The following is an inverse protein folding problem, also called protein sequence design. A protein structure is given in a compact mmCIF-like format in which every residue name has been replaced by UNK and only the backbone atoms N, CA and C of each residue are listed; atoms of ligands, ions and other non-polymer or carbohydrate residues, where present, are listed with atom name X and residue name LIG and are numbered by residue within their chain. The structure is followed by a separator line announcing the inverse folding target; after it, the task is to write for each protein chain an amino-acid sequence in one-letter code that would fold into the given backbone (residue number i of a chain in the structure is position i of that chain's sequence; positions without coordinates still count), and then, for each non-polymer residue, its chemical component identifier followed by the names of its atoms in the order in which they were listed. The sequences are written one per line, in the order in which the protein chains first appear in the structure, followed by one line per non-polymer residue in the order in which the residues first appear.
data_IF_480900176770
#
_entry.id   IF_480900176770
#
_cell.length_a   1.000
_cell.length_b   1.000
_cell.length_c   1.000
_cell.angle_alpha   90.00
_cell.angle_beta   90.00
_cell.angle_gamma   90.00
#
_symmetry.space_group_name_H-M   'P 1'
#
loop_
_entity.id
_entity.type
_entity.pdbx_description
1 polymer ?
#
# COMPACT_ATOMS: atom_id res chain seq x y z
N UNK A 1 -11.24 -14.61 -24.70
CA UNK A 1 -12.25 -15.97 -25.63
C UNK A 1 -11.00 -17.30 -25.55
N UNK A 2 -9.84 -16.97 -25.12
CA UNK A 2 -9.04 -18.27 -24.99
C UNK A 2 -9.06 -18.79 -23.27
N UNK A 3 -9.37 -18.37 -22.91
CA UNK A 3 -9.27 -18.75 -21.21
C UNK A 3 -11.00 -19.61 -20.96
N UNK A 4 -11.99 -19.50 -21.45
CA UNK A 4 -13.22 -20.30 -21.45
C UNK A 4 -13.19 -21.68 -22.42
N UNK A 5 -12.36 -21.60 -23.49
CA UNK A 5 -11.85 -22.61 -24.52
C UNK A 5 -11.15 -23.60 -23.44
N UNK A 6 -9.88 -23.34 -22.87
CA UNK A 6 -9.25 -24.36 -21.95
C UNK A 6 -9.32 -24.57 -20.58
N UNK A 7 -10.55 -24.13 -19.91
CA UNK A 7 -11.28 -24.64 -18.85
C UNK A 7 -12.68 -25.52 -19.47
N UNK A 8 -13.30 -25.42 -20.37
CA UNK A 8 -14.16 -26.28 -21.20
C UNK A 8 -13.51 -27.17 -21.07
N UNK A 9 -12.14 -27.65 -22.12
CA UNK A 9 -11.94 -28.50 -22.44
C UNK A 9 -11.47 -29.34 -21.08
N UNK A 10 -10.84 -28.78 -20.11
CA UNK A 10 -10.29 -28.90 -18.41
C UNK A 10 -11.71 -29.94 -17.84
N UNK A 11 -12.97 -29.27 -18.15
CA UNK A 11 -14.00 -29.72 -17.53
C UNK A 11 -14.51 -31.30 -18.34
N UNK A 12 -14.35 -31.30 -19.34
CA UNK A 12 -14.66 -32.00 -20.42
C UNK A 12 -14.25 -33.28 -20.63
N UNK A 13 -12.70 -32.87 -20.30
CA UNK A 13 -11.61 -33.78 -20.08
C UNK A 13 -11.69 -34.43 -18.57
N UNK A 14 -11.86 -33.74 -17.34
CA UNK A 14 -11.71 -34.13 -16.19
C UNK A 14 -13.29 -35.21 -16.08
N UNK A 15 -14.14 -34.91 -16.58
CA UNK A 15 -15.62 -35.23 -16.15
C UNK A 15 -15.53 -36.37 -16.80
N UNK A 16 -15.17 -37.27 -17.95
CA UNK A 16 -14.68 -38.43 -18.79
C UNK A 16 -15.58 -37.65 -20.15
N UNK A 17 -16.16 -36.92 -20.68
CA UNK A 17 -17.32 -36.39 -21.00
C UNK A 17 -17.36 -36.78 -22.46
N UNK A 18 -16.54 -37.13 -23.10
CA UNK A 18 -15.85 -37.11 -24.53
C UNK A 18 -15.76 -38.63 -24.63
N UNK A 19 -14.86 -39.54 -23.49
CA UNK A 19 -15.01 -40.99 -23.24
C UNK A 19 -16.73 -41.36 -23.23
N UNK A 20 -17.15 -41.10 -22.56
CA UNK A 20 -18.79 -41.43 -22.63
C UNK A 20 -19.56 -41.23 -23.62
N UNK A 21 -19.30 -39.72 -24.54
CA UNK A 21 -20.00 -39.52 -25.76
C UNK A 21 -19.22 -40.63 -26.74
N UNK A 22 -18.33 -40.86 -26.68
CA UNK A 22 -17.58 -41.79 -27.82
C UNK A 22 -18.18 -43.42 -27.13
N UNK A 23 -18.18 -43.71 -26.76
CA UNK A 23 -19.05 -44.69 -25.73
C UNK A 23 -21.00 -45.21 -26.64
N UNK A 24 -21.16 -43.76 -26.70
CA UNK A 24 -22.41 -44.20 -27.69
C UNK A 24 -22.87 -44.64 -29.27
N UNK A 25 -23.57 -44.78 -29.61
CA UNK A 25 -23.88 -45.03 -31.11
C UNK A 25 -23.86 -43.95 -31.91
N UNK A 26 -23.27 -43.97 -33.43
CA UNK A 26 -23.11 -42.85 -34.29
C UNK A 26 -24.72 -42.01 -33.90
N UNK A 27 -25.59 -42.70 -34.10
CA UNK A 27 -27.30 -41.84 -34.34
C UNK A 27 -27.29 -41.05 -32.77
N UNK A 28 -27.31 -41.80 -31.59
CA UNK A 28 -26.89 -41.06 -30.47
C UNK A 28 -26.26 -40.42 -30.42
N UNK A 29 -25.22 -40.41 -30.69
CA UNK A 29 -24.42 -39.08 -30.51
C UNK A 29 -24.50 -38.03 -31.18
N UNK A 30 -24.91 -38.04 -32.52
CA UNK A 30 -25.28 -37.11 -33.68
C UNK A 30 -26.78 -36.28 -33.24
N UNK A 31 -27.51 -37.03 -32.15
CA UNK A 31 -28.94 -36.45 -31.86
C UNK A 31 -28.70 -35.53 -30.46
N UNK A 32 -27.11 -36.13 -29.45
CA UNK A 32 -27.21 -35.45 -28.18
C UNK A 32 -26.26 -34.27 -28.99
N UNK A 33 -25.39 -34.20 -30.20
CA UNK A 33 -24.66 -33.14 -30.39
C UNK A 33 -25.90 -32.10 -30.56
N UNK A 34 -27.01 -32.35 -31.54
CA UNK A 34 -27.93 -31.81 -32.19
C UNK A 34 -28.38 -30.86 -31.32
N UNK A 35 -28.88 -31.97 -29.87
CA UNK A 35 -29.82 -30.97 -28.90
C UNK A 35 -28.75 -29.98 -28.35
N UNK A 36 -27.70 -30.27 -28.13
CA UNK A 36 -26.45 -29.28 -27.56
C UNK A 36 -26.33 -27.84 -27.99
N UNK A 37 -26.48 -27.95 -29.39
CA UNK A 37 -26.14 -27.38 -30.47
C UNK A 37 -27.50 -26.03 -30.63
N UNK A 38 -28.89 -26.84 -30.34
CA UNK A 38 -29.63 -26.19 -30.63
C UNK A 38 -30.16 -25.26 -29.02
N UNK A 39 -29.49 -25.58 -28.22
CA UNK A 39 -29.43 -25.06 -26.44
C UNK A 39 -28.43 -23.74 -26.22
N UNK A 40 -27.41 -23.43 -27.41
CA UNK A 40 -26.60 -22.72 -27.22
C UNK A 40 -27.16 -21.25 -26.65
N UNK A 41 -27.92 -21.34 -27.89
CA UNK A 41 -28.73 -19.30 -27.88
C UNK A 41 -29.21 -19.32 -26.09
N UNK A 42 -30.03 -20.42 -25.79
CA UNK A 42 -30.54 -20.01 -24.43
C UNK A 42 -29.53 -20.04 -23.72
N UNK A 43 -28.82 -20.85 -23.14
CA UNK A 43 -27.15 -21.03 -22.23
C UNK A 43 -26.64 -19.27 -22.71
N UNK A 44 -26.19 -18.78 -23.66
CA UNK A 44 -25.80 -17.31 -23.91
C UNK A 44 -26.87 -16.72 -23.24
N UNK A 45 -27.97 -16.24 -23.35
CA UNK A 45 -29.01 -15.20 -22.94
C UNK A 45 -29.22 -15.38 -21.48
N UNK A 46 -28.96 -16.43 -21.16
CA UNK A 46 -29.08 -17.16 -19.33
C UNK A 46 -27.69 -16.19 -18.86
N UNK A 47 -26.18 -16.77 -19.54
CA UNK A 47 -24.78 -16.33 -19.08
C UNK A 47 -25.02 -14.41 -19.52
N UNK A 48 -25.73 -14.07 -20.01
CA UNK A 48 -25.65 -12.22 -20.21
C UNK A 48 -26.79 -12.08 -19.56
N UNK A 49 -27.68 -12.77 -18.95
CA UNK A 49 -28.55 -12.10 -17.83
C UNK A 49 -28.12 -11.99 -16.53
N UNK A 50 -27.18 -13.52 -16.10
CA UNK A 50 -26.48 -13.60 -14.85
C UNK A 50 -25.55 -12.43 -14.53
N UNK A 51 -24.96 -12.00 -16.06
CA UNK A 51 -23.97 -11.11 -15.98
C UNK A 51 -24.24 -9.43 -15.63
N UNK A 52 -25.48 -9.25 -16.17
CA UNK A 52 -26.22 -8.29 -15.84
C UNK A 52 -26.63 -8.13 -14.25
N UNK A 53 -26.91 -9.19 -13.73
CA UNK A 53 -27.10 -8.80 -12.52
C UNK A 53 -26.43 -9.04 -11.43
N UNK A 54 -24.98 -9.38 -11.80
CA UNK A 54 -23.95 -9.74 -11.08
C UNK A 54 -23.46 -8.07 -11.39
N UNK A 55 -23.52 -7.34 -12.29
CA UNK A 55 -22.92 -5.67 -12.04
C UNK A 55 -23.10 -5.37 -11.22
N UNK A 56 -24.45 -5.07 -10.87
CA UNK A 56 -25.08 -3.93 -9.95
C UNK A 56 -23.88 -4.12 -8.37
N UNK A 57 -24.46 -5.82 -8.34
CA UNK A 57 -23.62 -6.16 -6.88
C UNK A 57 -22.20 -5.93 -6.36
N UNK A 58 -21.76 -6.10 -7.69
CA UNK A 58 -20.01 -5.81 -8.05
C UNK A 58 -19.96 -3.98 -7.44
N UNK A 59 -20.75 -3.47 -8.04
CA UNK A 59 -20.39 -2.15 -8.02
C UNK A 59 -20.46 -1.61 -6.82
N UNK A 60 -22.07 -2.11 -6.02
CA UNK A 60 -21.90 -1.72 -4.77
C UNK A 60 -21.12 -2.17 -3.23
N UNK A 61 -20.25 -3.35 -3.99
CA UNK A 61 -19.42 -3.77 -3.26
C UNK A 61 -18.15 -2.92 -3.05
N UNK A 62 -17.89 -2.69 -4.46
CA UNK A 62 -17.29 -1.69 -4.78
C UNK A 62 -17.12 -0.08 -3.61
N UNK A 63 -17.95 0.29 -3.65
CA UNK A 63 -18.37 1.29 -3.44
C UNK A 63 -18.33 1.62 -2.03
N UNK A 64 -18.76 0.20 -0.98
CA UNK A 64 -18.51 0.11 0.43
C UNK A 64 -17.10 -0.43 0.94
N UNK A 65 -16.19 -0.73 -0.03
CA UNK A 65 -14.84 -0.66 0.16
C UNK A 65 -14.42 0.64 0.09
N UNK A 66 -14.46 1.55 -1.24
CA UNK A 66 -14.16 2.83 -0.80
C UNK A 66 -14.56 3.45 -0.17
N UNK A 67 -15.73 3.69 0.57
CA UNK A 67 -16.65 4.56 1.52
C UNK A 67 -15.16 3.83 2.55
N UNK A 68 -14.76 2.75 3.11
CA UNK A 68 -14.19 2.34 4.00
C UNK A 68 -13.09 2.78 4.11
N UNK A 69 -12.39 2.74 2.91
CA UNK A 69 -10.95 3.44 2.65
C UNK A 69 -10.89 4.84 2.98
N UNK A 70 -11.84 5.53 2.42
CA UNK A 70 -11.62 6.62 2.41
C UNK A 70 -12.08 7.67 4.29
N UNK A 71 -12.85 6.48 5.01
CA UNK A 71 -13.39 6.77 6.06
C UNK A 71 -12.02 6.35 7.11
N UNK A 72 -11.12 5.39 6.53
CA UNK A 72 -9.94 5.30 7.16
C UNK A 72 -8.79 5.70 7.29
N UNK A 73 -8.44 6.69 5.76
CA UNK A 73 -7.69 8.07 5.84
C UNK A 73 -8.07 9.22 6.42
N UNK A 74 -9.54 9.40 6.37
CA UNK A 74 -9.62 10.66 7.25
C UNK A 74 -10.14 10.45 9.00
N UNK A 75 -9.86 9.59 9.00
CA UNK A 75 -9.51 9.26 10.62
C UNK A 75 -8.12 9.48 10.77
N UNK A 76 -6.86 8.97 9.99
CA UNK A 76 -6.16 9.16 10.49
C UNK A 76 -5.47 10.40 9.84
N UNK A 77 -5.96 11.57 9.09
CA UNK A 77 -5.61 12.62 9.02
C UNK A 77 -6.27 13.53 10.14
N UNK A 78 -7.45 13.34 10.91
CA UNK A 78 -7.86 14.06 12.20
C UNK A 78 -6.92 13.30 13.28
N UNK A 79 -6.49 12.07 13.27
CA UNK A 79 -5.24 11.41 14.16
C UNK A 79 -4.38 12.42 14.35
N UNK A 80 -3.99 12.74 13.41
CA UNK A 80 -2.74 13.46 12.95
C UNK A 80 -2.92 14.83 13.10
N UNK A 81 -3.78 15.73 12.97
CA UNK A 81 -4.12 17.18 13.32
C UNK A 81 -4.34 17.02 14.66
N UNK A 82 -4.76 16.48 15.26
CA UNK A 82 -4.77 16.17 16.95
C UNK A 82 -3.87 16.34 17.40
N UNK A 83 -2.47 15.03 16.71
CA UNK A 83 -1.30 14.75 17.48
C UNK A 83 -0.36 16.40 17.28
N UNK A 84 -0.47 17.17 15.67
CA UNK A 84 -0.20 18.68 15.88
C UNK A 84 -0.69 19.59 16.93
N UNK A 85 -2.37 19.50 17.19
CA UNK A 85 -2.18 20.48 17.60
C UNK A 85 -2.30 20.57 19.53
N UNK A 86 -1.69 19.26 19.77
CA UNK A 86 -1.07 18.74 21.03
C UNK A 86 -0.25 19.01 21.46
N UNK A 87 0.79 19.06 20.19
CA UNK A 87 1.95 19.19 20.71
C UNK A 87 2.48 20.99 20.49
N UNK A 88 1.41 21.85 19.95
CA UNK A 88 1.68 23.38 19.94
C UNK A 88 1.79 24.29 21.01
N UNK A 89 1.29 23.79 22.05
CA UNK A 89 1.57 24.66 23.39
C UNK A 89 2.90 24.08 24.01
N UNK A 90 3.41 23.43 23.29
CA UNK A 90 4.76 22.88 24.00
C UNK A 90 6.17 23.18 23.07
N UNK A 91 6.06 23.27 22.08
CA UNK A 91 6.89 23.23 21.18
C UNK A 91 7.15 22.14 20.84
N UNK A 92 8.06 21.92 19.43
CA UNK A 92 8.51 20.32 18.92
C UNK A 92 10.19 20.59 19.23
N UNK A 93 10.32 19.71 20.30
CA UNK A 93 11.56 19.39 21.09
C UNK A 93 12.93 18.28 19.84
N UNK A 94 13.83 18.66 19.55
CA UNK A 94 14.36 17.96 18.37
C UNK A 94 16.32 17.43 19.50
N UNK A 95 16.23 17.72 20.34
CA UNK A 95 17.83 17.57 21.01
C UNK A 95 17.62 17.22 22.61
N UNK A 96 18.29 16.16 22.76
CA UNK A 96 18.14 15.81 24.49
C UNK A 96 18.13 16.66 25.52
N UNK A 97 19.09 18.00 25.47
CA UNK A 97 19.06 19.01 25.88
C UNK A 97 17.86 19.93 26.39
N UNK A 98 17.29 19.87 25.32
CA UNK A 98 15.93 20.71 25.24
C UNK A 98 14.73 19.78 25.95
N UNK A 99 14.98 18.72 26.23
CA UNK A 99 14.41 17.86 27.09
C UNK A 99 14.28 18.17 28.67
N UNK A 100 15.39 18.56 29.18
CA UNK A 100 15.84 18.97 30.61
C UNK A 100 14.90 20.37 30.58
N UNK A 101 14.73 21.21 29.66
CA UNK A 101 13.75 22.17 29.87
C UNK A 101 12.89 22.37 29.98
N UNK A 102 12.06 20.69 29.22
CA UNK A 102 10.74 20.54 29.46
C UNK A 102 10.50 19.94 30.84
N UNK A 103 11.07 19.86 31.34
CA UNK A 103 11.13 18.93 32.70
C UNK A 103 11.55 19.64 33.85
N UNK A 104 11.72 21.01 33.76
CA UNK A 104 12.09 21.99 34.91
C UNK A 104 10.22 22.62 34.74
N UNK A 105 9.54 22.00 34.25
CA UNK A 105 7.88 22.50 34.51
C UNK A 105 7.69 22.22 35.86
N UNK A 106 6.99 22.76 36.81
CA UNK A 106 6.58 22.58 38.02
C UNK A 106 5.62 21.32 38.45
N UNK A 107 4.59 21.18 37.53
CA UNK A 107 3.24 20.06 36.92
C UNK A 107 4.08 18.88 36.90
N UNK A 108 3.36 17.80 37.48
CA UNK A 108 3.71 16.25 36.65
C UNK A 108 2.86 16.05 36.14
N UNK A 109 1.37 16.51 35.88
CA UNK A 109 0.61 16.39 34.71
C UNK A 109 0.83 16.86 34.08
N UNK A 110 1.35 17.95 33.72
CA UNK A 110 1.58 18.97 32.12
C UNK A 110 3.08 18.31 31.78
N UNK A 111 3.99 17.96 32.59
CA UNK A 111 5.01 17.45 32.27
C UNK A 111 4.88 16.08 31.42
N UNK A 112 4.15 15.08 31.56
CA UNK A 112 3.66 13.62 31.07
C UNK A 112 2.34 14.09 30.14
N UNK A 113 1.37 14.75 30.05
CA UNK A 113 1.27 15.72 28.61
C UNK A 113 1.97 15.59 27.40
N UNK A 114 3.03 16.67 28.08
CA UNK A 114 3.92 17.30 27.20
C UNK A 114 4.60 15.97 26.84
N UNK A 115 5.09 15.30 26.83
CA UNK A 115 6.00 13.98 26.91
C UNK A 115 4.97 13.13 25.63
N UNK A 116 4.05 12.90 25.84
CA UNK A 116 3.25 12.26 25.48
C UNK A 116 2.53 12.83 24.14
N UNK A 117 2.44 14.13 24.06
CA UNK A 117 2.16 15.09 23.18
C UNK A 117 3.62 14.83 21.79
N UNK A 118 4.84 14.96 22.73
CA UNK A 118 5.65 14.89 21.51
C UNK A 118 5.90 12.98 21.51
N UNK A 119 5.74 12.17 21.54
CA UNK A 119 5.57 11.27 21.38
C UNK A 119 4.61 10.21 20.42
N UNK A 120 3.53 10.92 20.43
CA UNK A 120 2.43 11.05 19.35
C UNK A 120 2.58 12.00 18.28
N UNK A 121 2.88 12.61 18.38
CA UNK A 121 3.54 14.01 17.01
C UNK A 121 4.59 13.20 16.53
N UNK A 122 5.78 12.52 16.66
CA UNK A 122 6.08 11.86 16.04
C UNK A 122 5.78 10.29 15.60
N UNK A 123 4.65 9.57 15.86
CA UNK A 123 4.15 8.94 15.59
C UNK A 123 3.21 9.16 14.35
N UNK A 124 2.31 10.17 14.51
CA UNK A 124 1.23 10.47 13.65
C UNK A 124 1.57 11.48 12.68
N UNK A 125 2.35 12.55 12.78
CA UNK A 125 2.55 13.68 12.26
C UNK A 125 4.06 13.52 11.44
N UNK A 126 5.12 12.74 12.06
CA UNK A 126 6.20 12.81 11.26
C UNK A 126 6.68 10.91 10.80
N UNK A 127 5.74 10.64 10.98
CA UNK A 127 5.53 8.93 10.96
C UNK A 127 6.91 8.62 11.24
N UNK A 128 7.45 8.47 12.22
CA UNK A 128 9.14 8.19 12.70
C UNK A 128 8.86 6.74 12.53
N UNK A 129 9.62 6.03 11.73
CA UNK A 129 9.32 4.27 12.47
C UNK A 129 10.19 4.03 13.81
N UNK A 130 9.53 3.01 14.50
CA UNK A 130 9.67 2.91 15.87
C UNK A 130 11.07 2.06 16.23
N UNK A 131 11.71 2.90 16.66
CA UNK A 131 12.96 2.28 17.10
C UNK A 131 13.23 0.85 18.12
N UNK A 132 12.05 0.45 19.28
CA UNK A 132 11.44 -0.42 19.67
C UNK A 132 10.04 -0.77 19.58
N UNK A 133 10.17 -1.88 19.66
CA UNK A 133 8.01 -2.43 19.81
C UNK A 133 7.44 -1.81 21.19
N UNK A 134 6.67 -1.64 20.78
CA UNK A 134 5.45 -0.60 21.28
C UNK A 134 5.60 0.63 21.80
N UNK A 135 6.86 1.14 21.35
CA UNK A 135 7.82 2.53 21.62
C UNK A 135 6.22 3.72 21.85
N UNK A 136 5.58 3.50 20.67
CA UNK A 136 4.55 4.44 21.16
C UNK A 136 3.54 3.83 21.81
N UNK A 137 3.02 2.83 22.43
CA UNK A 137 1.97 2.53 22.96
C UNK A 137 1.91 3.34 24.91
N UNK A 138 1.42 4.78 24.68
CA UNK A 138 1.62 5.33 26.02
C UNK A 138 0.65 4.47 26.59
N UNK A 139 0.19 3.69 27.20
CA UNK A 139 -0.34 2.63 28.01
C UNK A 139 -0.45 1.58 28.28
N UNK A 140 -0.53 1.12 29.53
CA UNK A 140 -0.11 -1.01 29.50
C UNK A 140 -1.04 -0.96 30.52
N UNK A 141 -1.87 -2.04 30.15
CA UNK A 141 -2.75 -3.03 30.83
C UNK A 141 -4.25 -1.95 31.39
N UNK A 142 -4.51 -0.74 30.75
CA UNK A 142 -5.43 -0.04 30.61
C UNK A 142 -5.02 1.46 31.61
N UNK A 143 -3.87 1.38 32.60
CA UNK A 143 -2.97 2.68 32.90
C UNK A 143 -1.77 3.01 32.06
N UNK A 144 -2.46 4.78 32.29
CA UNK A 144 -1.05 5.71 31.78
C UNK A 144 0.10 5.29 32.01
N UNK A 145 1.39 5.25 31.06
CA UNK A 145 2.52 5.08 31.29
C UNK A 145 2.93 6.56 32.15
N UNK A 146 3.82 5.94 33.51
CA UNK A 146 4.76 7.16 34.23
C UNK A 146 5.21 8.15 33.58
N UNK A 147 5.94 8.72 34.12
CA UNK A 147 6.80 10.41 33.35
C UNK A 147 7.86 9.56 32.98
N UNK A 148 8.79 8.74 33.66
CA UNK A 148 10.09 8.03 33.59
C UNK A 148 10.09 7.54 32.39
N UNK A 149 9.43 6.82 32.29
CA UNK A 149 8.96 5.78 31.04
C UNK A 149 8.68 6.80 29.98
N UNK A 150 7.74 7.55 30.03
CA UNK A 150 7.51 8.31 28.84
C UNK A 150 8.84 9.47 28.41
N UNK A 151 9.47 9.49 29.44
CA UNK A 151 11.13 10.47 29.17
C UNK A 151 11.76 9.34 28.42
N UNK A 152 11.98 8.08 29.15
CA UNK A 152 13.00 7.52 28.57
C UNK A 152 12.62 7.09 27.01
N UNK A 153 11.30 6.70 26.52
CA UNK A 153 10.76 6.69 25.40
C UNK A 153 11.33 7.64 24.45
N UNK A 154 11.08 9.05 25.29
CA UNK A 154 11.31 10.41 24.20
C UNK A 154 12.87 10.59 23.74
N UNK A 155 13.46 9.90 24.64
CA UNK A 155 15.02 9.91 24.64
C UNK A 155 15.31 8.69 23.23
N UNK A 156 14.94 7.77 23.47
CA UNK A 156 15.20 6.96 22.45
C UNK A 156 14.85 7.01 20.80
N UNK A 157 13.42 7.77 20.51
CA UNK A 157 13.39 8.51 19.83
C UNK A 157 14.08 9.12 19.26
N UNK A 158 14.37 10.29 20.03
CA UNK A 158 15.11 11.35 19.47
C UNK A 158 16.68 10.85 19.26
N UNK A 159 17.21 10.11 20.05
CA UNK A 159 18.32 9.02 19.65
C UNK A 159 18.75 8.32 18.28
N UNK A 160 16.92 7.88 17.92
CA UNK A 160 17.15 6.90 16.56
C UNK A 160 16.72 8.19 15.62
N UNK A 161 16.20 9.52 16.09
CA UNK A 161 16.27 10.41 15.18
C UNK A 161 17.83 10.78 14.38
N UNK A 162 18.22 11.36 15.85
CA UNK A 162 19.61 12.06 15.51
C UNK A 162 20.92 10.93 14.97
N UNK A 163 20.30 9.73 14.75
CA UNK A 163 21.21 8.55 14.09
C UNK A 163 20.76 8.48 12.67
N UNK A 164 20.23 9.20 11.55
CA UNK A 164 19.85 9.40 10.43
C UNK A 164 18.78 8.73 10.00
N UNK A 165 18.15 7.98 11.08
CA UNK A 165 16.46 7.46 10.85
C UNK A 165 15.09 8.35 10.35
N UNK A 166 15.24 9.57 10.57
CA UNK A 166 14.51 10.47 9.83
C UNK A 166 14.78 11.28 8.35
N UNK A 167 16.25 10.53 7.75
CA UNK A 167 16.36 11.19 6.69
C UNK A 167 16.97 9.80 5.82
N UNK A 168 16.37 8.58 5.95
CA UNK A 168 16.75 7.73 4.94
C UNK A 168 15.40 6.85 5.57
N UNK A 169 14.00 7.28 5.43
CA UNK A 169 12.65 6.41 5.80
C UNK A 169 12.48 6.00 4.30
N UNK A 170 12.86 5.10 4.00
CA UNK A 170 11.20 4.37 2.94
C UNK A 170 10.37 4.39 3.23
N UNK A 171 9.28 5.50 2.48
CA UNK A 171 7.97 5.35 2.71
C UNK A 171 7.17 4.68 2.00
N UNK A 172 5.86 4.04 2.40
CA UNK A 172 5.04 3.57 1.34
C UNK A 172 4.52 4.43 0.33
N UNK A 173 4.54 4.70 -0.50
CA UNK A 173 4.28 5.41 -1.80
C UNK A 173 3.41 4.69 -2.38
N UNK A 174 2.65 5.60 -3.01
CA UNK A 174 1.45 4.87 -4.14
C UNK A 174 2.13 4.31 -5.43
N UNK A 175 3.49 4.96 -5.85
CA UNK A 175 4.46 4.04 -6.83
C UNK A 175 4.80 3.02 -6.67
N UNK A 176 5.62 2.79 -5.07
CA UNK A 176 6.02 1.61 -4.01
C UNK A 176 6.03 0.12 -5.20
N UNK A 177 6.27 -0.80 -5.62
CA UNK A 177 5.52 -1.67 -6.56
C UNK A 177 5.27 -1.56 -7.75
N UNK A 178 4.88 -0.50 -8.18
CA UNK A 178 4.25 -0.25 -9.69
C UNK A 178 5.65 -0.88 -10.75
N UNK A 179 5.27 -1.40 -11.71
CA UNK A 179 5.77 -1.85 -13.00
C UNK A 179 6.29 -0.35 -13.76
N UNK A 180 7.19 -0.30 -14.19
CA UNK A 180 7.91 0.77 -15.03
C UNK A 180 8.52 -0.04 -16.09
N UNK A 181 8.50 0.62 -17.74
CA UNK A 181 9.25 0.15 -18.82
C UNK A 181 10.08 1.31 -18.95
N UNK A 182 11.49 0.78 -19.37
CA UNK A 182 12.74 1.70 -19.51
C UNK A 182 12.82 0.73 -21.38
N UNK A 183 13.22 2.19 -21.80
CA UNK A 183 13.32 2.18 -23.42
C UNK A 183 15.10 2.12 -23.35
N UNK A 184 15.71 1.20 -23.76
CA UNK A 184 17.50 1.79 -24.19
C UNK A 184 17.24 1.79 -25.97
N UNK A 185 18.34 2.09 -26.42
CA UNK A 185 18.74 1.88 -27.85
C UNK A 185 18.97 0.40 -28.29
N UNK A 186 19.35 -0.51 -27.20
CA UNK A 186 19.42 -1.86 -27.25
C UNK A 186 18.25 -2.65 -27.46
N UNK A 187 17.10 -2.35 -26.31
CA UNK A 187 16.40 -2.97 -25.95
C UNK A 187 15.35 -2.66 -24.63
N UNK A 188 14.30 -2.98 -24.57
CA UNK A 188 13.41 -2.73 -23.96
C UNK A 188 13.21 -3.60 -22.41
N UNK A 189 13.46 -3.09 -21.38
CA UNK A 189 13.55 -3.80 -19.59
C UNK A 189 12.26 -3.30 -19.01
N UNK A 190 11.28 -4.24 -18.55
CA UNK A 190 10.74 -3.89 -17.46
C UNK A 190 11.39 -4.14 -16.16
N UNK A 191 10.88 -2.93 -15.31
CA UNK A 191 11.85 -3.07 -13.95
C UNK A 191 10.30 -2.51 -12.81
N UNK A 192 10.91 -2.93 -11.61
CA UNK A 192 9.83 -2.21 -10.38
C UNK A 192 10.09 -1.01 -9.70
N UNK A 193 9.50 -0.03 -9.17
CA UNK A 193 10.14 1.00 -8.02
C UNK A 193 9.98 -0.50 -6.96
N UNK A 194 11.23 -0.18 -6.27
CA UNK A 194 11.57 -1.32 -5.38
C UNK A 194 11.50 -0.30 -3.98
N UNK A 195 11.81 0.98 -3.90
CA UNK A 195 11.88 1.82 -2.89
C UNK A 195 11.30 3.20 -3.05
N UNK A 196 11.19 4.12 -1.93
CA UNK A 196 11.06 5.72 -2.23
C UNK A 196 11.28 6.10 -1.21
N UNK A 197 12.60 6.90 -0.66
CA UNK A 197 13.19 7.19 0.44
C UNK A 197 13.50 8.64 0.67
N UNK A 198 13.04 9.12 1.54
CA UNK A 198 13.40 10.46 1.71
C UNK A 198 14.59 11.03 2.33
N UNK A 199 15.67 11.24 1.48
CA UNK A 199 17.22 11.86 1.61
C UNK A 199 17.15 13.47 1.95
N UNK A 200 17.15 13.90 3.18
CA UNK A 200 17.04 15.56 3.31
C UNK A 200 16.04 16.22 2.82
N UNK A 201 16.01 17.00 1.98
CA UNK A 201 15.12 17.68 1.51
C UNK A 201 14.20 17.29 0.00
N UNK A 202 15.23 16.20 -0.72
CA UNK A 202 15.13 15.53 -1.98
C UNK A 202 14.27 13.92 -1.22
N UNK A 203 13.38 13.60 -2.41
CA UNK A 203 12.69 12.66 -1.99
C UNK A 203 13.19 11.84 -3.25
N UNK A 204 13.72 10.44 -3.11
CA UNK A 204 14.31 9.53 -4.33
C UNK A 204 13.34 8.29 -4.48
N UNK A 205 13.81 8.20 -5.81
CA UNK A 205 12.65 6.60 -5.91
C UNK A 205 14.20 5.83 -6.45
N UNK A 206 13.93 4.60 -6.32
CA UNK A 206 14.52 3.37 -6.66
C UNK A 206 13.91 3.02 -7.60
N UNK A 207 14.45 2.49 -8.43
CA UNK A 207 14.26 1.84 -9.59
C UNK A 207 14.76 0.41 -9.81
N UNK A 208 14.06 -0.57 -9.91
CA UNK A 208 15.02 -2.15 -9.76
C UNK A 208 14.68 -2.87 -11.55
N UNK A 209 15.94 -2.66 -12.39
CA UNK A 209 15.81 -3.69 -13.34
C UNK A 209 16.68 -4.67 -13.44
N UNK A 210 16.07 -5.89 -14.15
CA UNK A 210 17.16 -6.79 -14.73
C UNK A 210 18.87 -6.48 -14.75
N UNK A 211 18.66 -5.27 -15.48
CA UNK A 211 20.26 -4.97 -15.62
C UNK A 211 20.91 -4.32 -14.54
N UNK A 212 20.60 -3.66 -13.59
CA UNK A 212 20.76 -3.41 -12.29
C UNK A 212 19.46 -1.98 -11.73
N UNK A 213 19.81 -1.17 -10.62
CA UNK A 213 19.22 -0.73 -9.63
C UNK A 213 19.72 1.29 -10.07
N UNK A 214 18.55 1.63 -10.45
CA UNK A 214 18.96 3.30 -10.55
C UNK A 214 17.81 4.21 -9.91
N UNK A 215 19.19 5.44 -8.91
CA UNK A 215 18.18 5.97 -8.17
C UNK A 215 17.72 7.44 -8.77
N UNK A 216 16.66 8.28 -8.85
CA UNK A 216 16.51 9.73 -9.65
C UNK A 216 15.61 10.65 -8.23
N UNK A 217 15.35 11.31 -8.25
CA UNK A 217 14.75 12.50 -7.36
C UNK A 217 12.80 12.05 -7.96
N UNK A 218 12.51 12.05 -7.09
CA UNK A 218 10.66 11.88 -7.21
C UNK A 218 10.01 12.70 -8.00
N UNK A 219 10.45 14.04 -8.08
CA UNK A 219 9.93 15.09 -8.49
C UNK A 219 9.98 14.97 -10.54
N UNK A 220 11.67 14.44 -10.84
CA UNK A 220 11.20 13.84 -12.13
C UNK A 220 10.49 12.84 -12.64
N UNK A 221 10.10 12.06 -11.34
CA UNK A 221 9.29 10.66 -11.91
C UNK A 221 8.00 11.40 -11.98
N UNK A 222 7.45 12.12 -11.22
CA UNK A 222 6.18 12.56 -11.24
C UNK A 222 5.73 13.46 -12.52
N UNK A 223 6.40 14.35 -13.03
CA UNK A 223 6.35 14.47 -14.44
C UNK A 223 6.64 13.93 -15.61
N UNK A 224 7.50 12.60 -15.26
CA UNK A 224 7.13 11.60 -16.33
C UNK A 224 6.27 10.42 -16.75
N UNK A 225 5.19 10.42 -14.97
CA UNK A 225 4.44 9.37 -15.44
C UNK A 225 3.49 10.24 -15.94
N UNK A 226 2.83 11.30 -15.81
CA UNK A 226 1.62 12.04 -16.35
C UNK A 226 1.28 11.75 -18.42
N UNK A 227 3.04 11.52 -18.79
CA UNK A 227 3.08 11.68 -20.43
C UNK A 227 2.67 10.10 -20.51
N UNK A 228 2.41 9.15 -19.06
CA UNK A 228 2.45 7.51 -19.82
C UNK A 228 3.32 6.55 -20.15
N UNK A 229 4.66 7.52 -20.34
CA UNK A 229 6.09 6.84 -20.96
C UNK A 229 7.24 7.45 -19.91
N UNK A 230 8.12 6.89 -19.52
CA UNK A 230 9.11 7.35 -18.59
C UNK A 230 10.48 6.75 -20.48
N UNK A 231 10.83 7.56 -20.40
CA UNK A 231 11.92 7.84 -21.60
C UNK A 231 13.15 8.43 -20.71
N UNK A 232 14.18 7.42 -20.37
CA UNK A 232 15.27 7.81 -19.76
C UNK A 232 16.33 7.46 -20.59
N UNK A 233 16.97 8.60 -21.14
CA UNK A 233 18.04 9.49 -22.08
C UNK A 233 19.47 9.03 -21.17
N UNK A 234 19.95 8.28 -21.70
CA UNK A 234 21.29 7.80 -21.00
C UNK A 234 22.36 8.95 -20.97
N UNK A 235 21.83 10.37 -21.87
CA UNK A 235 22.52 11.66 -21.35
C UNK A 235 22.46 12.16 -19.92
N UNK A 236 22.22 11.45 -18.60
CA UNK A 236 21.99 11.80 -17.41
C UNK A 236 23.33 11.20 -16.75
N UNK A 237 23.60 10.48 -17.15
CA UNK A 237 24.61 9.69 -16.19
C UNK A 237 25.95 10.81 -16.04
#
# INVERSE_FOLDING_TARGET
MSIFRSEARLLISKNHTMAWLLSKTFEERQAIVSIARASISTVRAEETLAKKLLCEPILQKGLEKERGYVAKCALQIKRRDQAIDAISPFGFINSLNSISALLDSPSESDRASALAAQIRFRERALLQPPPEPKIYTLSRMGKKLTEEELHRRLMLLIEADQKGTLLASSFDHPFTGRSIRRWTEEANEDGVVSSIERKGETTLVTLSFPSGSVSHPLVHFEYLLDEGSFDLLDDLL
#
